data_IF_082717157910
#
_entry.id   IF_082717157910
#
_cell.length_a   1.000
_cell.length_b   1.000
_cell.length_c   1.000
_cell.angle_alpha   90.00
_cell.angle_beta   90.00
_cell.angle_gamma   90.00
#
_symmetry.space_group_name_H-M   'P 1'
#
loop_
_entity.id
_entity.type
_entity.pdbx_description
1 polymer ?
#
# COMPACT_ATOMS: atom_id res chain seq x y z
N UNK A 1 -49.54 -30.16 -12.74
CA UNK A 1 -48.74 -29.45 -11.78
C UNK A 1 -47.30 -29.34 -11.72
N UNK A 2 -46.98 -28.43 -12.02
CA UNK A 2 -45.75 -27.43 -12.30
C UNK A 2 -44.63 -27.97 -11.08
N UNK A 3 -43.99 -29.09 -10.32
CA UNK A 3 -43.14 -29.05 -9.38
C UNK A 3 -42.24 -28.00 -8.97
N UNK A 4 -42.19 -27.75 -8.17
CA UNK A 4 -41.25 -26.27 -7.97
C UNK A 4 -39.95 -26.96 -7.97
N UNK A 5 -38.87 -26.49 -8.40
CA UNK A 5 -37.80 -27.24 -8.23
C UNK A 5 -37.02 -27.40 -6.83
N UNK A 6 -37.41 -26.28 -6.00
CA UNK A 6 -37.41 -26.19 -4.46
C UNK A 6 -37.72 -27.39 -3.46
N UNK A 7 -38.89 -28.18 -3.91
CA UNK A 7 -39.01 -29.30 -3.39
C UNK A 7 -38.53 -30.69 -3.54
N UNK A 8 -37.40 -30.87 -3.90
CA UNK A 8 -36.86 -31.89 -4.51
C UNK A 8 -35.62 -31.97 -3.25
N UNK A 9 -36.16 -32.11 -1.71
CA UNK A 9 -35.52 -32.28 -0.76
C UNK A 9 -33.70 -32.33 -0.70
N UNK A 10 -33.12 -31.84 -1.53
CA UNK A 10 -31.68 -31.09 -1.55
C UNK A 10 -31.16 -29.91 -0.07
N UNK A 11 -30.08 -30.20 -0.21
CA UNK A 11 -29.61 -29.43 0.87
C UNK A 11 -29.72 -27.65 0.94
N UNK A 12 -30.48 -27.49 0.26
CA UNK A 12 -30.93 -26.35 0.41
C UNK A 12 -32.38 -26.48 0.72
N UNK A 13 -32.64 -25.36 1.89
CA UNK A 13 -33.79 -25.21 2.42
C UNK A 13 -34.60 -24.17 1.21
N UNK A 14 -35.55 -25.37 0.78
CA UNK A 14 -36.25 -24.11 -0.28
C UNK A 14 -37.16 -23.38 0.56
N UNK A 15 -37.45 -21.80 -0.39
CA UNK A 15 -37.97 -20.42 0.01
C UNK A 15 -39.74 -21.57 0.21
N UNK A 16 -40.61 -21.00 1.29
CA UNK A 16 -42.20 -21.17 1.49
C UNK A 16 -42.24 -20.77 0.01
N UNK A 17 -43.65 -22.01 -0.55
CA UNK A 17 -44.18 -21.13 -1.87
C UNK A 17 -44.68 -19.74 -1.30
N UNK A 18 -44.86 -18.31 -1.93
CA UNK A 18 -45.44 -17.24 -2.17
C UNK A 18 -44.43 -16.50 -1.85
N UNK A 19 -43.27 -16.75 -1.17
CA UNK A 19 -42.21 -15.40 -0.58
C UNK A 19 -41.72 -15.23 -2.24
N UNK A 20 -41.96 -13.23 -2.11
CA UNK A 20 -41.47 -13.04 -3.59
C UNK A 20 -39.80 -13.30 -3.10
N UNK A 21 -38.35 -13.19 -4.32
CA UNK A 21 -37.59 -13.36 -4.64
C UNK A 21 -36.50 -12.62 -3.58
N UNK A 22 -36.40 -12.78 -2.68
CA UNK A 22 -35.42 -11.65 -1.82
C UNK A 22 -34.31 -11.08 -2.87
N UNK A 23 -34.16 -10.10 -3.06
CA UNK A 23 -33.09 -9.80 -3.95
C UNK A 23 -31.88 -9.82 -2.72
N UNK A 24 -31.08 -10.70 -2.49
CA UNK A 24 -29.96 -10.27 -1.25
C UNK A 24 -28.96 -10.05 -1.85
N UNK A 25 -28.78 -9.55 -3.23
CA UNK A 25 -27.61 -8.83 -3.90
C UNK A 25 -27.92 -7.67 -4.93
N UNK A 26 -28.88 -6.54 -4.37
CA UNK A 26 -29.20 -5.84 -4.74
C UNK A 26 -27.61 -4.86 -4.86
N UNK A 27 -27.12 -4.07 -5.75
CA UNK A 27 -26.39 -3.11 -5.53
C UNK A 27 -26.62 -2.26 -4.37
N UNK A 28 -25.87 -1.87 -3.45
CA UNK A 28 -26.21 -1.14 -2.62
C UNK A 28 -27.11 0.42 -3.00
N UNK A 29 -27.82 0.69 -2.67
CA UNK A 29 -28.58 1.65 -2.68
C UNK A 29 -27.31 2.92 -3.15
N UNK A 30 -27.12 3.54 -4.18
CA UNK A 30 -26.52 5.16 -4.04
C UNK A 30 -27.31 5.98 -3.07
N UNK A 31 -26.56 5.99 -1.86
CA UNK A 31 -26.45 7.37 -0.88
C UNK A 31 -26.80 8.34 -1.56
N UNK A 32 -26.85 9.61 -0.89
CA UNK A 32 -27.59 11.23 -1.33
C UNK A 32 -26.23 12.03 -1.71
N UNK A 33 -26.56 12.81 -2.88
CA UNK A 33 -25.33 13.41 -4.14
C UNK A 33 -24.32 13.80 -2.65
N UNK A 34 -24.33 14.15 -1.60
CA UNK A 34 -23.80 15.06 -0.74
C UNK A 34 -23.07 13.55 -0.09
N UNK A 35 -23.34 12.96 0.08
CA UNK A 35 -22.98 11.27 0.63
C UNK A 35 -21.80 11.15 -0.15
N UNK A 36 -22.08 10.55 -1.23
CA UNK A 36 -21.03 10.68 -2.34
C UNK A 36 -19.96 11.45 -2.71
N UNK A 37 -19.73 12.36 -2.23
CA UNK A 37 -18.88 13.49 -2.56
C UNK A 37 -18.16 13.90 -1.40
N UNK A 38 -18.57 12.84 -0.22
CA UNK A 38 -17.54 12.79 1.02
C UNK A 38 -17.04 12.10 0.72
N UNK A 39 -18.11 10.63 0.50
CA UNK A 39 -16.77 9.33 0.50
C UNK A 39 -16.19 9.47 -0.76
N UNK A 40 -16.65 9.96 -1.63
CA UNK A 40 -15.69 10.23 -2.79
C UNK A 40 -13.70 11.07 -2.17
N UNK A 41 -14.23 12.15 -1.60
CA UNK A 41 -13.31 12.67 -0.87
C UNK A 41 -12.55 11.43 -0.07
N UNK A 42 -12.88 11.34 1.04
CA UNK A 42 -12.07 10.13 1.72
C UNK A 42 -11.64 9.08 1.15
N UNK A 43 -12.07 8.76 0.03
CA UNK A 43 -11.16 7.83 -0.75
C UNK A 43 -9.74 8.39 -1.72
N UNK A 44 -10.12 9.94 -1.63
CA UNK A 44 -8.50 10.37 -2.37
C UNK A 44 -7.94 10.86 -1.35
N UNK A 45 -8.26 10.82 0.01
CA UNK A 45 -7.52 11.54 0.79
C UNK A 45 -6.88 10.09 1.63
N UNK A 46 -7.41 8.84 1.44
CA UNK A 46 -6.55 7.50 1.39
C UNK A 46 -5.76 7.21 0.81
N UNK A 47 -5.81 7.38 -0.23
CA UNK A 47 -4.96 7.33 -1.67
C UNK A 47 -3.61 8.20 -1.68
N UNK A 48 -4.13 9.32 -1.26
CA UNK A 48 -3.18 10.22 -1.03
C UNK A 48 -2.18 9.96 -0.13
N UNK A 49 -2.31 9.83 1.20
CA UNK A 49 -2.01 9.07 2.26
C UNK A 49 -1.17 8.00 2.27
N UNK A 50 -1.56 6.53 1.51
CA UNK A 50 -0.76 5.47 1.08
C UNK A 50 0.19 5.61 0.04
N UNK A 51 -0.05 6.78 -0.83
CA UNK A 51 0.90 6.92 -1.82
C UNK A 51 2.60 7.91 -1.05
N UNK A 52 1.60 8.85 -0.20
CA UNK A 52 2.79 9.46 0.75
C UNK A 52 3.88 8.64 1.66
N UNK A 53 3.14 7.66 2.49
CA UNK A 53 3.92 6.81 3.05
C UNK A 53 4.81 6.12 2.35
N UNK A 54 4.49 5.24 0.81
CA UNK A 54 4.98 4.83 0.13
C UNK A 54 5.86 5.81 -0.02
N UNK A 55 6.04 6.69 -0.48
CA UNK A 55 7.14 7.56 -0.90
C UNK A 55 8.51 7.36 0.42
N UNK A 56 7.64 8.05 1.30
CA UNK A 56 8.68 7.36 2.81
C UNK A 56 9.21 6.62 2.71
N UNK A 57 8.86 5.41 2.34
CA UNK A 57 9.25 4.00 2.34
C UNK A 57 10.65 3.90 1.53
N UNK A 58 10.41 4.86 0.33
CA UNK A 58 11.61 4.77 -0.03
C UNK A 58 12.67 5.85 -0.39
N UNK A 59 12.28 6.90 0.72
CA UNK A 59 13.37 7.99 0.79
C UNK A 59 13.67 8.36 2.17
N UNK A 60 12.91 8.81 3.12
CA UNK A 60 12.87 9.82 3.92
C UNK A 60 13.21 8.26 5.49
N UNK A 61 12.57 7.06 5.89
CA UNK A 61 12.61 6.26 6.24
C UNK A 61 14.10 5.47 6.21
N UNK A 62 14.55 5.23 5.02
CA UNK A 62 15.73 4.53 5.30
C UNK A 62 17.11 6.04 5.65
N UNK A 63 16.94 7.11 4.89
CA UNK A 63 17.65 7.90 5.51
C UNK A 63 18.01 8.44 7.04
N UNK A 64 16.37 8.20 7.83
CA UNK A 64 16.52 8.57 8.96
C UNK A 64 17.21 7.04 9.88
N UNK A 65 16.68 5.89 9.11
CA UNK A 65 17.60 4.74 10.06
C UNK A 65 19.35 5.17 9.71
N UNK A 66 19.56 5.44 8.27
CA UNK A 66 20.99 5.39 8.56
C UNK A 66 21.54 6.80 9.58
N UNK A 67 21.08 7.72 9.30
CA UNK A 67 21.28 8.61 11.04
C UNK A 67 21.09 8.11 12.14
N UNK A 68 20.19 7.36 12.44
CA UNK A 68 19.65 6.93 14.03
C UNK A 68 21.53 5.47 13.80
N UNK A 69 21.48 4.95 12.84
CA UNK A 69 22.95 4.39 13.02
C UNK A 69 24.48 4.95 13.28
N UNK A 70 24.44 5.99 12.59
CA UNK A 70 25.10 6.84 12.52
C UNK A 70 25.49 7.48 13.98
N UNK A 71 24.57 7.97 14.59
CA UNK A 71 24.07 7.93 15.87
C UNK A 71 25.01 7.19 16.74
N UNK A 72 24.02 6.12 17.18
CA UNK A 72 24.60 4.94 18.14
C UNK A 72 25.97 4.54 17.59
N UNK A 73 26.44 4.53 16.15
CA UNK A 73 27.77 4.62 16.43
C UNK A 73 28.38 5.59 16.84
N UNK A 74 28.55 6.85 16.96
CA UNK A 74 29.13 7.42 17.52
C UNK A 74 29.10 7.63 19.03
N UNK A 75 27.88 7.45 19.58
CA UNK A 75 27.64 7.68 20.91
C UNK A 75 28.44 5.89 21.96
N UNK A 76 28.63 4.91 21.18
CA UNK A 76 29.14 3.77 21.73
C UNK A 76 30.31 3.23 20.96
N UNK A 77 30.72 4.28 20.05
CA UNK A 77 31.72 4.06 19.56
C UNK A 77 32.40 2.43 18.73
N UNK A 78 31.23 1.66 18.30
CA UNK A 78 31.15 0.81 17.86
C UNK A 78 30.46 0.54 16.53
N UNK A 79 30.83 0.43 15.29
CA UNK A 79 30.08 0.59 13.73
C UNK A 79 29.32 -0.76 13.74
N UNK A 80 29.82 -1.72 14.67
CA UNK A 80 28.52 -3.05 14.43
C UNK A 80 27.45 -2.85 14.84
N UNK A 81 27.19 -1.97 15.96
CA UNK A 81 26.57 -1.53 16.85
C UNK A 81 25.19 -0.30 15.86
N UNK A 82 26.24 0.61 15.26
CA UNK A 82 25.19 1.63 14.13
C UNK A 82 24.83 0.96 13.08
N UNK A 83 25.49 -0.04 12.72
CA UNK A 83 25.15 -1.02 11.15
C UNK A 83 23.79 -1.55 12.10
N UNK A 84 23.99 -2.38 13.14
CA UNK A 84 22.96 -3.53 13.50
C UNK A 84 21.98 -2.24 13.85
N UNK A 85 21.85 -1.55 14.40
CA UNK A 85 20.87 -0.13 15.20
C UNK A 85 19.95 -0.01 13.68
N UNK A 86 20.74 0.66 12.82
CA UNK A 86 20.11 0.90 11.19
C UNK A 86 19.52 -0.11 10.44
N UNK A 87 19.98 -1.12 10.23
CA UNK A 87 18.83 -2.45 10.13
C UNK A 87 17.31 -2.78 10.58
N UNK A 88 17.93 -2.79 12.04
CA UNK A 88 16.81 -2.94 12.86
C UNK A 88 15.60 -1.80 12.96
N UNK A 89 16.08 -0.77 13.01
CA UNK A 89 15.03 0.59 12.76
C UNK A 89 14.54 0.29 10.94
N UNK A 90 15.02 0.38 10.28
CA UNK A 90 14.84 -0.33 8.75
C UNK A 90 13.85 -1.04 8.62
N UNK A 91 14.00 -2.37 9.20
CA UNK A 91 12.65 -3.24 9.16
C UNK A 91 11.69 -3.23 10.06
N UNK A 92 12.00 -2.67 11.52
CA UNK A 92 10.54 -2.13 12.06
C UNK A 92 9.91 -1.09 11.35
N UNK A 93 10.38 0.33 10.44
CA UNK A 93 9.21 0.98 10.18
C UNK A 93 9.08 0.71 8.75
N UNK A 94 9.94 0.24 8.09
CA UNK A 94 9.41 -0.77 6.92
C UNK A 94 8.37 -1.69 7.06
N UNK A 95 8.13 -2.77 8.00
CA UNK A 95 7.05 -3.08 8.59
C UNK A 95 5.89 -2.45 9.00
N UNK A 96 5.96 -1.88 10.14
CA UNK A 96 5.09 -0.90 10.42
C UNK A 96 4.48 -0.14 9.44
N UNK A 97 5.06 0.85 8.42
CA UNK A 97 4.77 1.15 7.37
C UNK A 97 3.51 0.40 6.67
N UNK A 98 4.01 -0.83 5.75
CA UNK A 98 3.69 -1.56 5.26
C UNK A 98 2.35 -2.19 5.78
N UNK A 99 1.96 -2.31 7.17
CA UNK A 99 0.75 -2.90 8.28
C UNK A 99 -0.25 -1.69 8.13
N UNK A 100 0.61 -0.25 8.43
CA UNK A 100 -0.33 1.05 7.96
C UNK A 100 -0.98 1.41 6.70
N UNK A 101 -0.17 0.70 5.78
CA UNK A 101 -0.40 0.40 4.47
C UNK A 101 -2.06 -0.11 3.67
N UNK A 102 -1.68 -1.32 4.64
CA UNK A 102 -2.88 -2.54 4.44
C UNK A 102 -3.88 -2.38 5.11
N UNK A 103 -3.97 -1.61 6.58
CA UNK A 103 -5.04 -1.34 7.01
C UNK A 103 -5.56 0.12 5.95
N UNK A 104 -5.09 0.75 5.66
CA UNK A 104 -5.91 1.47 4.54
C UNK A 104 -6.45 1.35 3.32
N UNK A 105 -5.51 0.24 3.10
CA UNK A 105 -6.03 -0.25 1.88
C UNK A 105 -7.31 -1.08 2.25
N UNK A 106 -7.11 -1.98 3.10
CA UNK A 106 -8.90 -2.50 3.50
C UNK A 106 -10.19 -1.38 3.98
N UNK A 107 -9.33 -0.52 4.46
CA UNK A 107 -10.26 0.58 5.07
C UNK A 107 -11.10 1.37 3.55
N UNK A 108 -10.29 1.72 2.65
CA UNK A 108 -10.40 2.43 1.38
C UNK A 108 -11.52 1.66 0.58
N UNK A 109 -11.20 0.08 0.43
CA UNK A 109 -12.11 -0.64 -0.17
C UNK A 109 -13.49 -0.71 0.27
N UNK A 110 -13.66 -0.69 1.68
CA UNK A 110 -15.10 -0.61 2.70
C UNK A 110 -15.80 0.71 1.91
N UNK A 111 -15.22 1.92 2.23
CA UNK A 111 -15.60 3.53 1.73
C UNK A 111 -16.28 3.40 0.44
N UNK A 112 -15.05 2.75 -0.61
CA UNK A 112 -15.62 2.64 -2.13
C UNK A 112 -16.93 1.11 -2.09
N UNK A 113 -16.83 0.48 -1.64
CA UNK A 113 -18.14 -0.26 -1.58
C UNK A 113 -19.05 0.45 -0.88
N UNK A 114 -19.26 1.12 -0.16
CA UNK A 114 -20.16 1.72 0.66
C UNK A 114 -20.74 3.11 -0.39
N UNK A 115 -19.72 3.74 -0.54
CA UNK A 115 -20.30 4.39 -2.11
C UNK A 115 -20.53 3.72 -3.57
N UNK A 116 -20.89 2.16 -3.47
CA UNK A 116 -21.96 1.68 -4.44
C UNK A 116 -21.21 1.39 -5.38
N UNK A 117 -19.81 1.27 -4.65
CA UNK A 117 -18.61 0.71 -6.00
C UNK A 117 -18.83 -0.86 -6.06
N UNK A 118 -18.81 -1.96 -6.65
CA UNK A 118 -18.01 -3.27 -6.87
C UNK A 118 -16.66 -2.76 -6.89
N UNK A 119 -15.99 -2.65 -5.57
CA UNK A 119 -14.45 -2.69 -5.85
C UNK A 119 -13.98 -4.03 -5.07
N UNK A 120 -13.36 -4.88 -5.91
CA UNK A 120 -12.94 -5.93 -4.98
C UNK A 120 -11.29 -6.21 -4.62
N UNK A 121 -10.56 -5.46 -5.23
CA UNK A 121 -9.25 -5.06 -5.19
C UNK A 121 -8.66 -4.50 -4.87
N UNK A 122 -7.61 -4.35 -4.26
CA UNK A 122 -6.96 -2.97 -3.23
C UNK A 122 -6.05 -2.04 -4.33
N UNK A 123 -5.24 -1.22 -4.06
CA UNK A 123 -4.70 -0.29 -4.91
C UNK A 123 -3.16 -0.71 -4.29
N UNK A 124 -3.40 -0.98 -3.41
CA UNK A 124 -1.36 -0.50 -2.45
C UNK A 124 -0.53 -1.19 -3.34
N UNK A 125 -0.99 -2.70 -4.17
CA UNK A 125 -0.11 -3.06 -4.72
C UNK A 125 0.58 -2.11 -6.33
N UNK A 126 -0.44 -1.39 -6.67
CA UNK A 126 -0.01 -0.92 -7.75
C UNK A 126 0.56 0.80 -7.21
N UNK A 127 0.26 1.34 -6.33
CA UNK A 127 0.42 2.40 -5.58
C UNK A 127 2.19 2.33 -5.40
N UNK A 128 2.32 0.96 -4.28
CA UNK A 128 3.55 1.06 -4.52
C UNK A 128 4.57 0.62 -5.50
N UNK A 129 4.23 -0.38 -6.47
CA UNK A 129 5.08 -0.41 -7.31
C UNK A 129 5.41 1.21 -8.37
N UNK A 130 4.35 2.00 -8.56
CA UNK A 130 4.58 3.31 -8.92
C UNK A 130 5.28 4.05 -8.46
N UNK A 131 5.54 4.21 -7.57
CA UNK A 131 6.39 4.94 -6.42
C UNK A 131 7.60 4.22 -6.54
N UNK A 132 7.73 2.73 -6.35
CA UNK A 132 8.91 2.73 -6.36
C UNK A 132 9.85 3.05 -7.64
N UNK A 133 9.02 2.78 -8.77
CA UNK A 133 9.94 2.87 -10.44
C UNK A 133 9.85 4.46 -10.25
N UNK A 134 9.32 5.37 -10.17
CA UNK A 134 9.37 7.32 -10.13
C UNK A 134 10.74 6.94 -9.21
N UNK A 135 10.36 6.55 -7.67
CA UNK A 135 11.98 6.82 -6.61
C UNK A 135 13.43 6.42 -7.07
N UNK A 136 13.19 5.17 -8.14
CA UNK A 136 14.10 4.29 -9.10
C UNK A 136 14.61 5.06 -10.10
N UNK A 137 13.81 5.87 -10.95
CA UNK A 137 13.92 6.75 -12.27
C UNK A 137 14.50 8.11 -11.46
N UNK A 138 13.94 8.81 -10.27
CA UNK A 138 14.35 9.69 -9.50
C UNK A 138 15.77 9.85 -9.26
N UNK A 139 16.47 8.64 -8.71
CA UNK A 139 17.24 8.23 -8.15
C UNK A 139 18.85 8.21 -8.90
N UNK A 140 17.82 7.28 -10.57
CA UNK A 140 18.85 7.17 -11.51
C UNK A 140 19.47 8.34 -12.00
N UNK A 141 18.50 9.13 -11.98
CA UNK A 141 18.93 10.72 -12.56
C UNK A 141 19.96 11.38 -12.03
N UNK A 142 19.68 11.28 -10.52
CA UNK A 142 20.17 12.16 -9.73
C UNK A 142 21.69 11.42 -9.69
N UNK A 143 22.08 9.93 -9.65
CA UNK A 143 23.30 9.48 -9.27
C UNK A 143 23.59 9.39 -10.55
N UNK A 144 23.82 9.85 -11.57
CA UNK A 144 24.52 9.85 -13.21
C UNK A 144 24.62 11.13 -13.25
N UNK A 145 23.81 12.32 -13.04
CA UNK A 145 23.86 13.77 -13.04
C UNK A 145 25.15 13.96 -12.01
N UNK A 146 24.71 13.87 -10.78
CA UNK A 146 25.83 14.22 -10.00
C UNK A 146 27.23 13.16 -9.58
N UNK A 147 27.24 12.06 -10.21
CA UNK A 147 28.77 11.11 -9.50
C UNK A 147 29.24 10.66 -11.05
N UNK A 148 28.60 11.03 -12.30
CA UNK A 148 28.92 10.83 -13.33
C UNK A 148 29.70 9.15 -13.86
N UNK A 149 29.16 8.84 -15.34
CA UNK A 149 29.33 7.47 -15.26
C UNK A 149 30.71 7.34 -15.45
N UNK A 150 31.63 8.01 -15.13
CA UNK A 150 32.98 9.02 -15.02
C UNK A 150 33.99 7.67 -14.29
N UNK A 151 33.33 8.04 -13.07
CA UNK A 151 34.27 7.29 -11.96
C UNK A 151 34.12 6.10 -11.54
N UNK A 152 33.08 4.96 -12.57
CA UNK A 152 33.41 3.57 -12.08
C UNK A 152 34.02 3.23 -13.37
N UNK A 153 34.10 3.85 -14.31
CA UNK A 153 35.02 3.03 -15.70
C UNK A 153 36.72 3.82 -15.48
N UNK A 154 37.60 4.48 -14.57
CA UNK A 154 38.81 4.59 -14.23
C UNK A 154 39.10 3.93 -13.31
N UNK A 155 39.71 2.83 -13.34
CA UNK A 155 40.89 2.04 -12.32
C UNK A 155 41.55 3.40 -11.99
N UNK A 156 41.69 3.65 -11.03
CA UNK A 156 42.96 4.11 -10.49
C UNK A 156 44.02 3.76 -10.75
N UNK A 157 44.47 4.05 -11.39
CA UNK A 157 45.76 3.32 -11.89
C UNK A 157 47.11 4.09 -10.92
N UNK A 158 47.74 3.21 -10.01
CA UNK A 158 48.79 3.62 -9.37
C UNK A 158 49.78 4.32 -9.77
N UNK A 159 50.01 4.89 -9.34
CA UNK A 159 51.23 5.99 -9.68
C UNK A 159 52.31 5.12 -9.21
N UNK A 160 52.91 4.72 -10.10
CA UNK A 160 54.76 3.99 -9.99
C UNK A 160 55.56 5.30 -9.34
#
# INVERSE_FOLDING_TARGET
MRSDPSDTGGLFVGRRPGTAPVHYRGRPERGSESRQRVDRRLADAMLAMMTVLSLCCWGPIPIACLWIGAQVNYLSGSVSLGILAAFVGLFTLLFGALKIMRNLDEAWILVRRAAGIDQRSGVLGRVFAITAAICAAVFTVWFVLFNGTGNMVTPSGGGL
#
